data_IF_452627133833
#
_entry.id   IF_452627133833
#
_cell.length_a   1.000
_cell.length_b   1.000
_cell.length_c   1.000
_cell.angle_alpha   90.00
_cell.angle_beta   90.00
_cell.angle_gamma   90.00
#
_symmetry.space_group_name_H-M   'P 1'
#
loop_
_entity.id
_entity.type
_entity.pdbx_description
1 polymer ?
#
# COMPACT_ATOMS: atom_id res chain seq x y z
N UNK A 1 12.56 19.12 -3.55
CA UNK A 1 12.48 17.85 -2.93
C UNK A 1 11.99 16.77 -3.70
N UNK A 2 12.42 15.91 -4.41
CA UNK A 2 12.28 14.83 -5.18
C UNK A 2 11.36 14.00 -4.63
N UNK A 3 10.11 14.20 -5.62
CA UNK A 3 9.24 13.09 -5.52
C UNK A 3 9.34 11.70 -5.31
N UNK A 4 9.33 10.68 -4.30
CA UNK A 4 9.32 9.45 -4.20
C UNK A 4 8.42 8.84 -4.26
N UNK A 5 7.99 8.07 -5.03
CA UNK A 5 6.63 6.53 -5.20
C UNK A 5 7.12 5.87 -3.99
N UNK A 6 5.96 5.71 -3.67
CA UNK A 6 6.15 4.25 -2.82
C UNK A 6 6.21 2.52 -2.99
N UNK A 7 6.81 2.26 -2.35
CA UNK A 7 6.91 1.03 -2.97
C UNK A 7 5.57 -0.05 -3.13
N UNK A 8 5.30 -0.86 -3.58
CA UNK A 8 4.09 -1.65 -3.73
C UNK A 8 3.54 -2.43 -2.51
N UNK A 9 4.55 -3.22 -1.66
CA UNK A 9 4.73 -3.55 -0.40
C UNK A 9 4.63 -2.47 0.50
N UNK A 10 4.56 -2.78 1.86
CA UNK A 10 5.21 -2.49 3.04
C UNK A 10 6.53 -2.47 3.35
N UNK A 11 6.77 -3.48 4.05
CA UNK A 11 8.13 -4.73 4.10
C UNK A 11 8.20 -5.82 3.33
N UNK A 12 9.14 -5.92 2.15
CA UNK A 12 9.23 -7.08 1.63
C UNK A 12 10.05 -7.96 2.44
N UNK A 13 10.43 -7.89 3.69
CA UNK A 13 11.43 -8.83 4.70
C UNK A 13 9.81 -9.52 5.81
N UNK A 14 8.88 -9.00 5.40
CA UNK A 14 7.50 -9.56 5.71
C UNK A 14 6.63 -10.11 4.98
N UNK A 15 7.62 -11.01 3.76
CA UNK A 15 6.41 -11.54 2.35
C UNK A 15 5.60 -13.16 3.36
N UNK A 16 4.63 -13.20 3.20
CA UNK A 16 3.95 -14.59 3.94
C UNK A 16 4.32 -15.71 2.77
N UNK A 17 5.19 -15.68 1.53
CA UNK A 17 5.23 -17.17 1.06
C UNK A 17 6.54 -16.84 0.64
N UNK A 18 7.45 -18.43 0.28
CA UNK A 18 9.05 -18.45 0.00
C UNK A 18 9.40 -17.58 -0.81
N UNK A 19 10.65 -17.65 -0.94
CA UNK A 19 11.30 -17.42 -2.57
C UNK A 19 10.52 -17.14 -3.63
N UNK A 20 10.35 -16.67 -4.73
CA UNK A 20 9.79 -16.99 -5.60
C UNK A 20 10.71 -17.87 -6.66
N UNK A 21 10.36 -18.64 -7.54
CA UNK A 21 11.35 -19.13 -7.97
C UNK A 21 10.69 -20.00 -9.27
N UNK A 22 11.69 -19.91 -10.57
CA UNK A 22 10.91 -19.78 -12.32
C UNK A 22 10.39 -21.92 -12.23
N UNK A 23 10.86 -22.69 -10.63
CA UNK A 23 9.92 -23.68 -10.63
C UNK A 23 8.51 -23.74 -9.83
N UNK A 24 8.96 -23.07 -8.59
CA UNK A 24 7.87 -22.74 -8.30
C UNK A 24 6.66 -22.24 -8.78
N UNK A 25 6.92 -21.03 -9.62
CA UNK A 25 5.93 -20.41 -10.20
C UNK A 25 5.40 -21.73 -11.62
N UNK A 26 6.32 -22.27 -12.24
CA UNK A 26 5.54 -23.67 -12.98
C UNK A 26 5.01 -24.22 -12.54
N UNK A 27 5.28 -24.74 -11.27
CA UNK A 27 4.62 -25.55 -10.03
C UNK A 27 3.30 -25.16 -9.87
N UNK A 28 3.07 -24.20 -9.93
CA UNK A 28 1.85 -23.49 -9.05
C UNK A 28 0.41 -22.83 -10.29
N UNK A 29 1.54 -22.36 -11.69
CA UNK A 29 0.63 -22.53 -13.09
C UNK A 29 0.49 -24.25 -13.17
N UNK A 30 0.98 -24.86 -13.34
CA UNK A 30 0.63 -26.35 -13.30
C UNK A 30 -0.69 -26.81 -12.80
N UNK A 31 -0.18 -26.61 -11.43
CA UNK A 31 -1.09 -26.90 -10.47
C UNK A 31 -2.68 -25.87 -10.46
N UNK A 32 -3.25 -24.86 -10.99
CA UNK A 32 -4.30 -23.74 -11.09
C UNK A 32 -4.57 -23.91 -12.30
N UNK A 33 -3.44 -24.53 -13.72
CA UNK A 33 -4.32 -24.57 -15.11
C UNK A 33 -4.33 -23.34 -15.32
N UNK A 34 -3.91 -22.15 -14.56
CA UNK A 34 -3.98 -20.98 -15.08
C UNK A 34 -2.23 -20.54 -15.22
N UNK A 35 -1.87 -19.14 -16.33
CA UNK A 35 -0.97 -18.88 -16.60
C UNK A 35 -0.85 -17.21 -14.95
N UNK A 36 0.54 -17.15 -14.60
CA UNK A 36 0.24 -16.25 -13.50
C UNK A 36 0.93 -15.08 -14.80
N UNK A 37 0.09 -13.73 -14.20
CA UNK A 37 0.78 -12.13 -16.00
C UNK A 37 2.27 -11.84 -14.83
N UNK A 38 3.19 -11.93 -16.20
CA UNK A 38 4.70 -11.44 -15.65
C UNK A 38 5.03 -10.29 -14.86
N UNK A 39 4.05 -9.49 -14.90
CA UNK A 39 4.46 -8.05 -13.60
C UNK A 39 3.63 -8.78 -12.32
N UNK A 40 2.78 -9.46 -12.23
CA UNK A 40 2.33 -10.30 -11.05
C UNK A 40 3.48 -11.38 -10.66
N UNK A 41 4.65 -12.02 -11.20
CA UNK A 41 5.47 -12.63 -10.59
C UNK A 41 6.43 -11.79 -10.82
N UNK A 42 6.38 -11.28 -11.09
CA UNK A 42 7.90 -9.72 -11.20
C UNK A 42 7.77 -9.34 -9.55
N UNK A 43 6.74 -8.53 -9.16
CA UNK A 43 6.26 -8.27 -8.04
C UNK A 43 6.32 -9.20 -6.97
N UNK A 44 5.78 -10.59 -7.10
CA UNK A 44 6.00 -11.10 -5.82
C UNK A 44 7.46 -11.69 -5.67
N UNK A 45 8.38 -11.83 -6.48
CA UNK A 45 9.63 -11.80 -6.66
C UNK A 45 10.51 -11.00 -5.80
N UNK A 46 10.20 -9.78 -5.31
CA UNK A 46 10.40 -8.79 -4.44
C UNK A 46 9.51 -8.84 -3.14
N UNK A 47 8.33 -9.54 -2.95
CA UNK A 47 7.26 -9.36 -1.83
C UNK A 47 6.57 -11.02 -2.64
N UNK A 48 6.82 -11.83 -1.86
CA UNK A 48 5.82 -12.82 -2.04
C UNK A 48 4.49 -13.17 -1.51
N UNK A 49 3.65 -12.03 -1.58
CA UNK A 49 2.32 -11.76 -1.13
C UNK A 49 2.87 -11.13 0.54
N UNK A 50 1.83 -10.45 0.85
CA UNK A 50 2.03 -9.41 1.70
C UNK A 50 1.04 -8.01 2.02
N UNK A 51 1.01 -7.27 3.05
CA UNK A 51 0.46 -6.17 2.79
C UNK A 51 1.08 -4.88 2.12
N UNK A 52 0.09 -4.19 1.33
CA UNK A 52 0.72 -3.41 0.38
C UNK A 52 0.57 -2.32 1.18
N UNK A 53 1.36 -1.28 0.36
CA UNK A 53 1.83 0.41 0.99
C UNK A 53 0.91 0.86 0.25
N UNK A 54 0.53 0.67 -1.06
CA UNK A 54 -0.19 1.37 -2.06
C UNK A 54 -1.28 0.91 -2.37
N UNK A 55 -2.70 0.69 -1.42
CA UNK A 55 -3.92 0.24 -1.37
C UNK A 55 -5.16 1.10 -1.92
N UNK A 56 -5.19 2.05 -2.68
CA UNK A 56 -5.82 2.47 -3.31
C UNK A 56 -6.29 2.36 -5.18
N UNK A 57 -7.25 1.68 -5.26
CA UNK A 57 -7.63 2.11 -6.79
C UNK A 57 -8.64 2.35 -7.22
N UNK A 58 -8.52 2.85 -8.37
CA UNK A 58 -10.18 3.33 -9.24
C UNK A 58 -10.74 2.55 -10.11
N UNK A 59 -12.02 2.14 -10.31
CA UNK A 59 -12.60 1.91 -11.38
C UNK A 59 -13.87 1.76 -11.34
N UNK A 60 -14.59 1.99 -12.19
CA UNK A 60 -15.72 2.62 -12.95
C UNK A 60 -15.95 3.55 -12.55
N UNK A 61 -15.41 4.97 -11.97
CA UNK A 61 -15.65 5.64 -11.02
C UNK A 61 -16.19 5.59 -9.64
N UNK A 62 -15.67 4.36 -8.92
CA UNK A 62 -15.53 3.69 -7.57
C UNK A 62 -14.04 3.63 -7.09
N UNK A 63 -14.17 4.12 -6.09
CA UNK A 63 -12.70 3.68 -5.51
C UNK A 63 -12.70 2.58 -4.21
N UNK A 64 -11.82 1.70 -4.68
CA UNK A 64 -11.56 0.18 -4.17
C UNK A 64 -10.67 0.30 -3.33
N UNK A 65 -10.23 -0.21 -1.93
CA UNK A 65 -8.77 -0.41 -1.15
C UNK A 65 -9.06 -1.76 -0.93
N UNK A 66 -7.80 -2.29 -0.78
CA UNK A 66 -7.03 -3.48 -1.08
C UNK A 66 -6.09 -3.49 -0.41
N UNK A 67 -6.40 -4.09 0.92
CA UNK A 67 -5.18 -3.92 2.02
C UNK A 67 -3.22 -4.99 1.89
N UNK A 68 -4.04 -5.86 1.18
CA UNK A 68 -2.93 -7.09 0.68
C UNK A 68 -2.99 -7.75 -0.63
N UNK A 69 -1.93 -8.17 -1.03
CA UNK A 69 -2.63 -9.22 -2.29
C UNK A 69 -1.38 -10.45 -1.86
N UNK A 70 -2.18 -11.53 -1.97
CA UNK A 70 -1.93 -12.74 -1.85
C UNK A 70 -0.32 -12.98 -3.06
N UNK A 71 0.35 -14.17 -2.67
CA UNK A 71 1.60 -14.80 -3.21
C UNK A 71 1.45 -16.14 -3.92
N UNK A 72 2.04 -16.36 -3.54
CA UNK A 72 2.21 -18.13 -4.53
C UNK A 72 3.02 -19.09 -3.22
N UNK A 73 2.56 -20.25 -3.12
CA UNK A 73 3.33 -21.56 -2.65
C UNK A 73 3.25 -21.51 -1.13
N UNK A 74 2.63 -21.10 -0.73
CA UNK A 74 1.64 -21.20 0.67
C UNK A 74 0.32 -21.44 1.55
N UNK A 75 -0.22 -21.62 2.25
CA UNK A 75 -1.83 -22.22 2.53
C UNK A 75 -2.66 -21.32 2.05
N UNK A 76 -2.27 -20.26 1.92
CA UNK A 76 -2.86 -19.06 1.75
C UNK A 76 -2.80 -18.12 0.61
N UNK A 77 -1.73 -19.13 -0.63
CA UNK A 77 -1.76 -18.31 -1.34
C UNK A 77 -2.73 -18.06 -2.37
N UNK A 78 -2.23 -17.79 -3.52
CA UNK A 78 -3.37 -18.22 -4.95
C UNK A 78 -4.06 -19.26 -5.33
N UNK A 79 -3.13 -20.36 -4.83
CA UNK A 79 -3.46 -21.84 -4.44
C UNK A 79 -4.78 -22.01 -4.22
N UNK A 80 -5.40 -21.12 -3.18
CA UNK A 80 -6.87 -21.30 -2.72
C UNK A 80 -7.81 -20.53 -3.29
N UNK A 81 -7.84 -20.51 -4.72
CA UNK A 81 -8.56 -19.22 -5.68
C UNK A 81 -9.70 -20.00 -5.84
N UNK A 82 -9.80 -21.38 -6.40
CA UNK A 82 -10.47 -22.35 -6.70
C UNK A 82 -11.62 -22.75 -6.05
N UNK A 83 -11.07 -22.82 -4.30
CA UNK A 83 -11.99 -23.08 -3.22
C UNK A 83 -12.77 -21.76 -2.43
N UNK A 84 -12.35 -20.79 -2.35
CA UNK A 84 -12.64 -19.54 -2.27
C UNK A 84 -13.63 -19.01 -3.30
N UNK A 85 -13.81 -18.78 -4.73
CA UNK A 85 -14.52 -18.72 -5.81
C UNK A 85 -15.91 -19.71 -5.68
N UNK A 86 -15.58 -20.84 -5.15
CA UNK A 86 -16.76 -22.29 -4.63
C UNK A 86 -17.03 -21.37 -3.68
N UNK A 87 -16.62 -20.94 -2.56
CA UNK A 87 -17.51 -20.64 -1.21
C UNK A 87 -18.32 -19.23 -1.50
N UNK A 88 -18.00 -18.49 -2.30
CA UNK A 88 -18.26 -16.98 -2.33
C UNK A 88 -18.84 -16.71 -3.55
N UNK A 89 -19.04 -17.62 -4.32
CA UNK A 89 -19.79 -17.50 -5.76
C UNK A 89 -18.98 -16.67 -6.69
N UNK A 90 -17.12 -16.51 -6.68
CA UNK A 90 -17.11 -15.58 -7.33
C UNK A 90 -16.91 -15.93 -8.82
N UNK A 91 -16.83 -15.02 -9.69
CA UNK A 91 -16.81 -15.56 -11.34
C UNK A 91 -15.20 -16.89 -11.60
N UNK A 92 -15.94 -17.62 -12.30
CA UNK A 92 -14.44 -18.42 -12.73
C UNK A 92 -13.77 -18.56 -14.14
N UNK A 93 -12.91 -19.35 -14.79
CA UNK A 93 -11.70 -18.92 -13.76
C UNK A 93 -11.25 -17.55 -13.59
N UNK A 94 -10.70 -17.63 -11.71
CA UNK A 94 -10.00 -16.44 -11.71
C UNK A 94 -9.19 -17.12 -10.51
N UNK A 95 -8.08 -16.06 -10.12
CA UNK A 95 -7.39 -16.05 -9.07
C UNK A 95 -7.88 -14.72 -8.14
N UNK A 96 -7.69 -14.58 -6.98
CA UNK A 96 -8.24 -14.54 -5.92
C UNK A 96 -6.59 -14.11 -5.09
N UNK A 97 -6.62 -12.45 -5.96
CA UNK A 97 -5.18 -11.44 -5.28
C UNK A 97 -5.73 -11.39 -3.88
N UNK A 98 -6.82 -10.58 -3.40
CA UNK A 98 -7.26 -10.56 -1.94
C UNK A 98 -8.66 -10.62 -1.55
N UNK A 99 -9.05 -11.00 -0.54
CA UNK A 99 -10.18 -11.18 -0.27
C UNK A 99 -10.79 -10.50 1.11
N UNK A 100 -11.23 -9.24 1.75
CA UNK A 100 -11.76 -8.79 2.82
C UNK A 100 -13.03 -8.64 2.89
N UNK A 101 -13.71 -9.84 4.21
CA UNK A 101 -14.54 -9.64 3.80
C UNK A 101 -15.51 -10.08 2.99
N UNK A 102 -16.86 -9.64 2.26
CA UNK A 102 -18.03 -9.51 1.41
C UNK A 102 -16.87 -9.26 0.31
N UNK A 103 -15.88 -8.69 0.25
CA UNK A 103 -14.86 -8.32 -1.07
C UNK A 103 -14.41 -8.87 -1.24
N UNK A 104 -13.60 -8.81 -2.81
CA UNK A 104 -12.56 -9.52 -3.24
C UNK A 104 -11.76 -8.47 -4.75
N UNK A 105 -10.38 -8.92 -4.91
CA UNK A 105 -10.02 -8.49 -6.26
C UNK A 105 -9.69 -9.89 -6.60
N UNK A 106 -9.63 -9.94 -8.03
CA UNK A 106 -9.90 -11.10 -8.71
C UNK A 106 -8.89 -10.39 -10.31
N UNK A 107 -7.75 -11.43 -9.94
CA UNK A 107 -7.60 -11.86 -11.54
C UNK A 107 -8.78 -12.56 -12.70
N UNK A 108 -9.45 -12.22 -13.42
CA UNK A 108 -10.29 -12.73 -13.87
C UNK A 108 -10.21 -12.91 -15.63
N UNK A 109 -10.26 -14.31 -15.54
CA UNK A 109 -9.49 -15.42 -16.98
C UNK A 109 -11.11 -15.70 -17.98
N UNK A 110 -11.87 -15.47 -17.35
CA UNK A 110 -13.41 -15.80 -18.35
C UNK A 110 -13.16 -15.51 -19.98
N UNK A 111 -12.13 -14.36 -20.17
CA UNK A 111 -12.52 -14.08 -21.25
C UNK A 111 -10.92 -14.23 -21.95
N UNK A 112 -9.71 -14.12 -20.73
CA UNK A 112 -8.38 -13.96 -21.55
C UNK A 112 -8.05 -15.55 -21.94
N UNK A 113 -8.85 -16.38 -20.88
CA UNK A 113 -8.51 -18.04 -21.07
C UNK A 113 -6.97 -18.00 -20.21
N UNK A 114 -7.25 -19.60 -20.00
CA UNK A 114 -5.84 -19.95 -19.47
C UNK A 114 -4.45 -19.57 -19.37
N UNK A 115 -4.75 -19.16 -20.53
CA UNK A 115 -2.80 -18.73 -20.85
C UNK A 115 -2.87 -17.30 -21.97
N UNK A 116 -3.97 -16.85 -21.42
CA UNK A 116 -3.66 -15.16 -21.47
C UNK A 116 -3.46 -14.07 -20.24
N UNK A 117 -3.61 -12.85 -21.00
CA UNK A 117 -3.48 -11.59 -19.92
C UNK A 117 -5.33 -11.65 -19.13
N UNK A 118 -5.16 -11.82 -17.99
CA UNK A 118 -6.67 -11.69 -17.34
C UNK A 118 -6.82 -10.36 -16.96
N UNK A 119 -8.43 -9.70 -17.14
CA UNK A 119 -8.52 -8.45 -16.38
C UNK A 119 -8.41 -8.04 -14.98
N UNK A 120 -8.49 -7.29 -14.03
CA UNK A 120 -8.69 -7.34 -12.96
C UNK A 120 -10.09 -6.80 -12.34
N UNK A 121 -10.70 -7.70 -11.60
CA UNK A 121 -12.02 -7.48 -11.07
C UNK A 121 -12.46 -7.36 -9.98
N UNK A 122 -12.97 -5.91 -9.29
CA UNK A 122 -13.98 -6.33 -8.16
C UNK A 122 -14.91 -6.87 -7.99
N UNK A 123 -15.09 -7.85 -6.75
CA UNK A 123 -16.21 -7.84 -6.38
C UNK A 123 -16.79 -8.10 -5.38
N UNK A 124 -18.13 -7.45 -5.00
CA UNK A 124 -18.81 -7.44 -4.10
C UNK A 124 -19.90 -8.32 -3.96
N UNK A 125 -20.26 -9.32 -2.71
CA UNK A 125 -20.82 -10.34 -2.52
C UNK A 125 -21.87 -9.56 -1.47
N UNK A 126 -21.92 -8.93 -0.95
CA UNK A 126 -23.71 -7.71 -0.38
C UNK A 126 -24.13 -7.96 -1.44
N UNK A 127 -23.63 -7.55 -2.60
CA UNK A 127 -24.72 -6.63 -3.74
C UNK A 127 -24.75 -7.80 -4.56
N UNK A 128 -26.13 -7.90 -5.04
CA UNK A 128 -25.76 -8.70 -6.18
C UNK A 128 -26.70 -8.47 -7.52
N UNK A 129 -26.30 -8.75 -8.86
CA UNK A 129 -27.47 -8.80 -9.95
C UNK A 129 -27.34 -9.62 -10.51
N UNK A 130 -28.82 -10.73 -11.53
CA UNK A 130 -28.89 -10.91 -11.75
C UNK A 130 -28.75 -12.60 -11.38
N UNK A 131 -28.87 -12.71 -9.75
CA UNK A 131 -28.32 -13.25 -9.13
C UNK A 131 -26.87 -13.60 -8.69
N UNK A 132 -26.09 -12.94 -9.24
CA UNK A 132 -24.36 -13.00 -9.18
C UNK A 132 -23.83 -11.87 -8.14
N UNK A 133 -22.93 -11.46 -7.52
CA UNK A 133 -22.19 -10.80 -7.15
C UNK A 133 -21.72 -9.86 -7.90
N UNK A 134 -21.91 -8.73 -7.13
CA UNK A 134 -21.66 -7.42 -8.02
C UNK A 134 -20.47 -6.98 -8.43
N UNK A 135 -20.04 -7.50 -9.80
CA UNK A 135 -18.50 -7.03 -10.31
C UNK A 135 -18.79 -5.92 -11.15
N UNK A 136 -17.23 -5.37 -11.26
CA UNK A 136 -16.69 -4.21 -12.38
C UNK A 136 -14.95 -4.11 -12.08
N UNK A 137 -14.57 -3.87 -13.27
CA UNK A 137 -13.29 -4.16 -14.27
C UNK A 137 -12.48 -2.94 -12.93
N UNK A 138 -11.83 -3.49 -12.45
CA UNK A 138 -10.39 -2.55 -12.09
C UNK A 138 -9.51 -1.53 -13.00
N UNK A 139 -8.98 -3.15 -14.13
CA UNK A 139 -7.95 -2.68 -15.03
C UNK A 139 -7.98 -3.96 -16.02
N UNK A 140 -7.60 -3.20 -17.30
CA UNK A 140 -7.66 -4.68 -18.51
C UNK A 140 -6.88 -5.84 -18.35
N UNK A 141 -5.37 -5.76 -17.24
CA UNK A 141 -4.04 -6.19 -17.31
C UNK A 141 -3.55 -6.05 -15.76
N UNK A 142 -3.04 -6.63 -15.11
CA UNK A 142 -2.43 -6.63 -13.79
C UNK A 142 -1.25 -5.30 -13.92
N UNK A 143 -0.73 -5.32 -14.38
CA UNK A 143 0.43 -3.83 -14.98
C UNK A 143 -0.62 -2.65 -15.14
N UNK A 144 -1.51 -2.57 -15.49
CA UNK A 144 -2.31 -1.15 -15.54
C UNK A 144 -2.93 -1.24 -14.33
N UNK A 145 -3.45 -2.31 -13.54
CA UNK A 145 -3.94 -2.12 -12.12
C UNK A 145 -2.89 -2.02 -11.39
N UNK A 146 -1.64 -1.77 -11.26
CA UNK A 146 -0.07 -2.39 -10.41
C UNK A 146 0.15 -0.86 -10.38
N UNK A 147 -0.13 0.01 -12.11
CA UNK A 147 0.08 1.54 -11.67
C UNK A 147 -1.19 2.39 -11.58
N UNK A 148 -2.26 1.67 -11.33
CA UNK A 148 -3.00 2.66 -10.42
C UNK A 148 -3.20 2.65 -9.22
N UNK A 149 -2.44 1.26 -8.41
CA UNK A 149 -2.76 1.45 -7.55
C UNK A 149 -1.82 2.13 -6.87
N UNK A 150 -2.49 3.40 -5.87
CA UNK A 150 -1.83 4.88 -5.21
C UNK A 150 -1.95 4.14 -3.70
N UNK A 151 -0.89 4.87 -3.38
CA UNK A 151 -0.63 5.21 -1.89
C UNK A 151 -1.81 6.14 -1.29
N UNK A 152 -2.72 5.74 -0.29
CA UNK A 152 -3.38 6.45 0.67
C UNK A 152 -3.13 6.61 1.89
N UNK A 153 -2.48 8.13 2.08
CA UNK A 153 -3.33 8.59 3.84
C UNK A 153 -3.79 9.87 3.14
N UNK A 154 -4.70 9.97 4.10
CA UNK A 154 -5.47 11.32 4.47
C UNK A 154 -4.15 12.79 4.53
N UNK A 155 -2.86 12.56 4.99
CA UNK A 155 -1.98 13.03 5.00
C UNK A 155 -0.54 13.24 3.69
N UNK A 156 -0.07 13.89 4.17
CA UNK A 156 0.96 14.89 3.43
C UNK A 156 2.14 13.82 4.16
N UNK A 157 3.28 13.00 3.13
CA UNK A 157 4.41 12.33 3.83
C UNK A 157 5.78 12.92 3.47
N UNK A 158 6.41 12.82 4.23
CA UNK A 158 8.17 13.52 4.16
C UNK A 158 8.85 12.36 4.64
N UNK A 159 9.67 11.61 3.72
CA UNK A 159 11.10 11.25 4.80
C UNK A 159 12.14 11.80 4.57
N UNK A 160 12.95 11.94 5.94
CA UNK A 160 13.93 12.78 5.95
C UNK A 160 15.28 11.56 6.18
N UNK A 161 15.76 11.40 5.21
CA UNK A 161 17.52 10.99 5.18
C UNK A 161 18.28 10.98 5.96
N UNK A 162 19.11 10.47 6.85
CA UNK A 162 20.30 11.26 7.88
C UNK A 162 19.99 11.59 8.76
N UNK A 163 19.01 11.64 9.31
CA UNK A 163 18.58 12.00 10.78
C UNK A 163 18.16 11.08 11.45
N UNK A 164 19.07 10.74 12.31
CA UNK A 164 18.88 9.15 13.53
C UNK A 164 18.43 9.31 14.86
N UNK A 165 18.22 10.85 15.29
CA UNK A 165 17.54 11.10 16.47
C UNK A 165 16.54 12.20 16.23
N UNK A 166 15.32 11.98 17.37
CA UNK A 166 14.05 13.11 16.83
C UNK A 166 13.93 13.75 17.32
N UNK A 167 15.01 14.56 18.96
CA UNK A 167 14.95 15.78 19.18
C UNK A 167 15.01 17.13 18.12
N UNK A 168 16.41 16.87 17.17
CA UNK A 168 16.63 17.95 16.36
C UNK A 168 14.75 18.02 15.42
N UNK A 169 14.13 16.83 15.21
CA UNK A 169 12.96 17.47 14.48
C UNK A 169 11.85 18.07 15.35
N UNK A 170 12.14 17.77 16.37
CA UNK A 170 11.52 18.28 17.65
C UNK A 170 11.42 19.42 17.84
N UNK A 171 12.68 20.23 17.83
CA UNK A 171 13.01 21.78 18.17
C UNK A 171 12.82 22.12 16.62
N UNK A 172 13.58 21.66 15.54
CA UNK A 172 12.72 22.39 14.55
C UNK A 172 11.40 22.64 14.08
N UNK A 173 10.46 21.29 14.87
CA UNK A 173 8.92 21.34 14.48
C UNK A 173 8.63 22.83 15.27
N UNK A 174 9.32 23.47 16.63
CA UNK A 174 8.82 24.63 17.45
C UNK A 174 8.98 25.13 16.14
N UNK A 175 9.62 25.64 15.18
CA UNK A 175 9.86 26.98 14.25
C UNK A 175 9.15 26.55 13.19
N UNK A 176 8.15 25.34 13.36
CA UNK A 176 7.07 25.86 11.91
C UNK A 176 6.04 26.13 13.01
N UNK A 177 5.89 26.15 14.18
CA UNK A 177 4.92 26.04 15.36
C UNK A 177 4.08 25.44 15.79
N UNK A 178 4.85 24.58 16.52
CA UNK A 178 4.23 23.59 17.15
C UNK A 178 4.46 24.21 18.85
N UNK A 179 2.94 23.73 19.07
CA UNK A 179 2.92 23.88 20.18
C UNK A 179 1.90 22.64 20.98
N UNK A 180 1.64 22.52 22.19
CA UNK A 180 1.24 21.65 23.50
C UNK A 180 2.36 20.85 23.59
N UNK A 181 1.97 19.54 24.16
CA UNK A 181 2.55 18.84 24.55
C UNK A 181 3.14 17.42 23.78
N UNK A 182 3.83 16.81 23.87
CA UNK A 182 4.08 15.63 23.23
C UNK A 182 3.42 14.89 23.08
N UNK A 183 3.06 13.64 21.62
CA UNK A 183 1.44 13.05 22.48
C UNK A 183 2.25 11.75 21.80
N UNK A 184 2.88 10.98 22.50
CA UNK A 184 3.27 8.84 21.80
C UNK A 184 1.95 8.46 21.04
N UNK A 185 2.60 8.06 19.94
CA UNK A 185 1.61 7.37 19.19
C UNK A 185 1.74 6.10 18.44
N UNK A 186 0.73 5.20 18.64
CA UNK A 186 0.68 3.48 18.44
C UNK A 186 1.72 2.94 17.99
N UNK A 187 2.02 3.76 16.60
CA UNK A 187 2.96 3.27 15.81
C UNK A 187 4.53 3.67 15.95
N UNK A 188 4.75 4.09 16.97
CA UNK A 188 5.72 4.20 17.89
C UNK A 188 6.75 5.41 17.29
N UNK A 189 5.85 6.84 17.21
CA UNK A 189 5.78 7.99 16.89
C UNK A 189 5.25 8.61 17.89
N UNK A 190 5.41 10.12 17.78
CA UNK A 190 5.04 10.98 18.37
C UNK A 190 3.75 12.29 17.47
N UNK A 191 3.33 13.10 18.12
CA UNK A 191 2.15 13.78 17.41
C UNK A 191 2.27 15.25 17.94
N UNK A 192 2.20 16.20 17.43
CA UNK A 192 2.35 17.77 17.91
C UNK A 192 1.07 18.11 17.05
N UNK A 193 0.65 19.61 17.89
CA UNK A 193 -0.44 20.32 16.87
C UNK A 193 0.55 21.58 16.44
N UNK A 194 0.45 21.88 15.08
CA UNK A 194 1.07 23.27 14.67
C UNK A 194 0.05 24.39 14.60
N UNK A 195 0.51 25.43 15.08
CA UNK A 195 -0.40 26.86 14.90
C UNK A 195 0.17 27.46 13.74
N UNK A 196 -0.54 27.98 13.12
CA UNK A 196 -0.12 29.23 11.70
C UNK A 196 -0.55 28.60 10.69
N UNK A 197 -0.90 27.29 10.55
CA UNK A 197 -1.58 26.08 9.31
C UNK A 197 -2.79 26.09 9.30
N UNK A 198 -3.49 25.67 8.32
CA UNK A 198 -4.76 25.19 7.94
C UNK A 198 -4.43 23.47 7.64
N UNK A 199 -5.39 22.69 8.34
CA UNK A 199 -6.40 21.47 7.52
C UNK A 199 -7.09 21.83 6.89
N UNK A 200 -7.21 20.38 5.90
CA UNK A 200 -8.70 20.23 4.94
C UNK A 200 -10.23 20.24 5.56
N UNK A 201 -9.90 19.86 7.13
CA UNK A 201 -11.56 19.26 7.82
C UNK A 201 -11.80 19.99 8.89
N UNK A 202 -10.84 22.05 8.50
CA UNK A 202 -11.00 23.01 9.29
C UNK A 202 -10.80 22.46 11.37
N UNK A 203 -9.97 21.14 11.04
CA UNK A 203 -9.59 20.16 12.22
C UNK A 203 -8.36 21.17 13.15
N UNK A 204 -7.39 20.49 13.55
CA UNK A 204 -6.10 20.91 13.98
C UNK A 204 -5.10 20.52 13.01
N UNK A 205 -4.28 21.13 12.79
CA UNK A 205 -3.33 20.78 11.88
C UNK A 205 -2.05 19.77 12.68
N UNK A 206 -1.71 18.56 12.54
CA UNK A 206 -0.93 17.52 12.87
C UNK A 206 0.60 17.60 11.99
N UNK A 207 1.50 17.25 13.21
CA UNK A 207 2.65 17.51 12.89
C UNK A 207 2.83 16.26 13.59
N UNK A 208 3.14 14.98 12.80
CA UNK A 208 3.59 13.34 13.01
C UNK A 208 4.78 12.84 12.78
N UNK A 209 5.45 12.56 14.01
CA UNK A 209 6.95 11.85 13.37
C UNK A 209 6.72 10.66 13.60
N UNK A 210 6.92 9.50 12.71
CA UNK A 210 6.82 8.06 13.09
C UNK A 210 8.90 8.03 12.87
N UNK A 211 9.54 6.56 13.92
CA UNK A 211 10.60 6.24 13.61
C UNK A 211 10.75 5.51 12.34
N UNK A 212 11.93 4.94 11.91
CA UNK A 212 11.86 4.52 10.80
C UNK A 212 12.01 2.78 11.19
N UNK A 213 12.10 2.77 13.05
CA UNK A 213 11.55 0.92 13.49
C UNK A 213 10.54 1.06 14.11
N UNK A 214 9.39 0.08 13.88
CA UNK A 214 7.81 0.30 14.11
C UNK A 214 8.54 -0.56 15.46
N UNK A 215 7.32 -0.52 16.52
CA UNK A 215 7.01 -1.31 17.75
C UNK A 215 7.48 -2.64 17.88
N UNK A 216 7.18 -3.56 16.87
CA UNK A 216 6.53 -4.49 16.19
C UNK A 216 8.35 -4.84 15.51
N UNK A 217 9.20 -3.94 15.67
CA UNK A 217 10.47 -4.36 15.27
C UNK A 217 11.06 -4.60 13.85
N UNK A 218 10.02 -4.69 12.97
CA UNK A 218 9.78 -3.99 11.17
C UNK A 218 10.00 -3.12 10.33
N UNK A 219 10.74 -2.32 9.93
CA UNK A 219 11.14 -1.33 9.43
C UNK A 219 10.10 -0.39 8.43
N UNK A 220 10.09 0.81 8.89
CA UNK A 220 9.42 1.76 7.39
C UNK A 220 10.45 1.96 6.77
N UNK A 221 10.08 2.34 5.56
CA UNK A 221 10.83 2.18 4.49
C UNK A 221 12.00 1.99 4.22
N UNK A 222 12.40 0.72 4.69
CA UNK A 222 14.20 0.48 4.73
C UNK A 222 15.13 0.32 3.19
N UNK A 223 14.20 0.40 2.63
CA UNK A 223 14.69 1.02 0.86
C UNK A 223 15.42 2.38 0.83
N UNK A 224 14.86 3.60 1.92
CA UNK A 224 15.75 4.48 2.19
C UNK A 224 16.88 4.83 3.06
N UNK A 225 17.26 3.33 3.36
CA UNK A 225 18.94 3.62 4.46
C UNK A 225 18.08 3.21 5.89
N UNK A 226 19.11 3.49 6.88
CA UNK A 226 18.62 3.05 8.54
C UNK A 226 18.27 4.08 8.89
N UNK A 227 19.01 5.50 8.95
CA UNK A 227 18.24 6.61 9.49
C UNK A 227 17.25 7.52 8.81
N UNK A 228 16.27 7.30 8.89
CA UNK A 228 15.19 7.63 8.23
C UNK A 228 13.82 7.85 9.35
N UNK A 229 13.35 9.00 8.87
CA UNK A 229 12.30 9.41 9.65
C UNK A 229 11.12 9.91 8.94
N UNK A 230 9.47 9.28 9.26
CA UNK A 230 8.46 10.10 8.12
C UNK A 230 7.41 10.67 9.08
N UNK A 231 7.87 11.86 8.15
CA UNK A 231 6.57 12.87 8.83
C UNK A 231 5.60 13.08 7.92
N UNK A 232 4.77 13.27 8.83
CA UNK A 232 3.16 13.51 8.38
C UNK A 232 2.49 14.29 8.70
N UNK A 233 1.81 15.17 7.82
CA UNK A 233 0.89 16.41 8.02
C UNK A 233 -0.68 16.47 7.48
N UNK A 234 -1.40 17.10 7.66
CA UNK A 234 -2.99 17.22 6.96
C UNK A 234 -3.03 18.42 6.62
N UNK A 235 -1.63 19.18 6.68
CA UNK A 235 -1.61 20.76 5.87
C UNK A 235 -2.17 20.98 4.82
N UNK A 236 -2.86 21.77 3.96
CA UNK A 236 -3.22 22.19 2.77
C UNK A 236 -2.35 22.61 1.92
N UNK A 237 -1.53 23.79 2.17
CA UNK A 237 -0.26 24.67 1.92
C UNK A 237 1.01 23.58 1.89
N UNK A 238 0.59 22.71 0.91
CA UNK A 238 2.01 21.61 1.40
C UNK A 238 3.63 22.11 0.43
N UNK A 239 3.18 22.99 -0.51
CA UNK A 239 4.19 23.80 -0.79
C UNK A 239 4.79 25.04 0.03
N UNK A 240 4.00 25.45 0.65
CA UNK A 240 4.78 26.37 1.65
C UNK A 240 5.26 25.85 3.21
N UNK A 241 4.32 24.31 3.47
CA UNK A 241 5.02 23.80 4.59
C UNK A 241 6.37 22.70 4.10
N UNK A 242 6.35 22.18 2.78
CA UNK A 242 7.93 21.89 2.64
C UNK A 242 8.40 22.72 2.49
N UNK A 243 8.51 23.89 2.02
CA UNK A 243 9.83 24.95 1.90
C UNK A 243 10.96 25.45 3.72
N UNK A 244 8.87 25.43 4.51
CA UNK A 244 9.58 25.86 5.55
C UNK A 244 10.61 24.80 6.49
N UNK A 245 9.38 23.44 6.74
CA UNK A 245 10.39 22.42 6.75
C UNK A 245 11.64 22.11 6.12
N UNK A 246 11.60 22.38 5.24
CA UNK A 246 13.42 22.14 4.44
C UNK A 246 14.29 23.13 5.07
N UNK A 247 13.95 24.18 5.90
CA UNK A 247 14.64 25.37 6.09
C UNK A 247 15.21 24.89 7.46
N UNK A 248 14.05 24.36 8.32
CA UNK A 248 14.38 24.08 9.90
C UNK A 248 15.03 22.62 10.35
N UNK A 249 14.42 21.71 9.10
CA UNK A 249 14.68 20.38 9.63
C UNK A 249 15.97 19.74 8.68
N UNK A 250 17.47 19.08 9.19
CA UNK A 250 18.31 18.73 8.58
C UNK A 250 18.21 17.42 7.93
N UNK A 251 19.22 17.37 6.66
CA UNK A 251 18.88 15.84 6.35
C UNK A 251 18.34 16.15 4.84
N UNK A 252 18.20 14.68 4.07
CA UNK A 252 17.78 15.08 2.48
C UNK A 252 16.23 14.71 2.47
N UNK A 253 15.39 15.38 2.25
CA UNK A 253 13.90 15.44 2.23
C UNK A 253 13.82 15.27 0.90
N UNK A 254 12.35 13.87 1.18
CA UNK A 254 11.73 13.43 -0.46
C UNK A 254 10.33 12.95 -0.28
N UNK A 255 9.79 13.60 -0.94
CA UNK A 255 8.06 13.88 -0.76
C UNK A 255 7.71 12.60 -1.42
N UNK A 256 6.37 12.07 -0.43
CA UNK A 256 6.14 10.64 -0.77
C UNK A 256 4.77 10.93 -1.44
N UNK A 257 5.01 10.58 -2.55
CA UNK A 257 3.60 10.29 -3.49
C UNK A 257 3.17 8.79 -3.74
#
# INVERSE_FOLDING_TARGET
MDPYKHPLFDDPNLAWGPPVTESLVRSVESSLGLHLPAHYVSDLQVCNGGILRRTRCEGAGRIVRMRDMAGIGYPDGVELSASQSREWDYPTPCLVLSAEGPTAVLLDYRRSGPHGEPAVVFVDTDHEVDGRPLEWTLASDYATFRDRLAYVRDRTQVAVQGVAFHEEILEAAEALGAVGRIRPDYEGGFTRVLEGWHSRDDGPVLFRVLQAQRPNGSRRMAELGNDVLIVESNIVDIDRFLAAFATHIPGRHCRLV
#
